data_IF_004602865194
#
_entry.id   IF_004602865194
#
_cell.length_a   1.000
_cell.length_b   1.000
_cell.length_c   1.000
_cell.angle_alpha   90.00
_cell.angle_beta   90.00
_cell.angle_gamma   90.00
#
_symmetry.space_group_name_H-M   'P 1'
#
loop_
_entity.id
_entity.type
_entity.pdbx_description
1 polymer ?
#
# COMPACT_ATOMS: atom_id res chain seq x y z
N UNK A 1 11.67 16.54 -1.73
CA UNK A 1 12.61 15.73 -1.55
C UNK A 1 13.23 14.61 -2.52
N UNK A 2 12.69 14.91 -3.74
CA UNK A 2 13.74 13.88 -5.01
C UNK A 2 14.02 15.37 -5.70
N UNK A 3 12.83 16.42 -6.21
CA UNK A 3 13.49 17.77 -6.95
C UNK A 3 14.36 18.51 -5.94
N UNK A 4 14.43 18.66 -4.53
CA UNK A 4 15.13 18.97 -3.67
C UNK A 4 16.73 18.49 -3.60
N UNK A 5 17.12 17.59 -4.06
CA UNK A 5 18.16 16.84 -4.22
C UNK A 5 18.71 17.07 -5.42
N UNK A 6 18.01 17.44 -6.34
CA UNK A 6 18.81 17.26 -7.74
C UNK A 6 19.19 18.55 -7.93
N UNK A 7 20.06 19.20 -6.95
CA UNK A 7 21.25 20.16 -7.08
C UNK A 7 22.34 19.83 -6.51
N UNK A 8 23.29 20.22 -7.40
CA UNK A 8 24.96 20.10 -7.05
C UNK A 8 24.94 21.02 -6.50
N UNK A 9 26.01 20.11 -4.86
CA UNK A 9 25.99 21.48 -3.91
C UNK A 9 27.39 21.98 -4.12
N UNK A 10 28.05 21.37 -5.14
CA UNK A 10 29.51 22.17 -5.25
C UNK A 10 29.63 23.07 -5.87
N UNK A 11 28.67 23.15 -6.81
CA UNK A 11 28.62 24.45 -8.31
C UNK A 11 27.03 24.76 -8.33
N UNK A 12 26.12 24.10 -7.34
CA UNK A 12 24.75 25.11 -7.55
C UNK A 12 24.05 24.77 -9.06
N UNK A 13 24.48 23.71 -9.83
CA UNK A 13 24.10 23.89 -11.16
C UNK A 13 22.59 22.22 -10.73
N UNK A 14 21.74 22.48 -11.75
CA UNK A 14 20.57 21.67 -11.69
C UNK A 14 21.31 19.91 -12.11
N UNK A 15 20.90 18.63 -11.58
CA UNK A 15 21.32 17.93 -11.82
C UNK A 15 20.14 16.78 -12.51
N UNK A 16 20.85 16.44 -13.71
CA UNK A 16 19.04 15.50 -14.74
C UNK A 16 19.65 14.60 -14.09
N UNK A 17 18.32 13.85 -14.70
CA UNK A 17 18.24 12.45 -15.30
C UNK A 17 19.22 11.74 -16.78
N UNK A 18 18.98 12.89 -17.38
CA UNK A 18 20.02 12.25 -18.65
C UNK A 18 21.69 12.06 -18.19
N UNK A 19 21.68 12.61 -17.09
CA UNK A 19 23.45 12.19 -16.37
C UNK A 19 23.53 11.14 -15.79
N UNK A 20 22.31 10.23 -15.45
CA UNK A 20 22.49 9.32 -14.39
C UNK A 20 23.38 8.17 -15.15
N UNK A 21 24.68 7.83 -14.01
CA UNK A 21 25.52 6.76 -15.00
C UNK A 21 24.87 5.50 -14.22
N UNK A 22 24.17 5.30 -12.78
CA UNK A 22 23.73 3.92 -11.94
C UNK A 22 22.37 4.26 -11.59
N UNK A 23 21.66 3.68 -11.26
CA UNK A 23 20.49 3.19 -10.67
C UNK A 23 20.42 1.98 -9.70
N UNK A 24 20.40 2.24 -8.21
CA UNK A 24 20.27 1.23 -7.46
C UNK A 24 18.96 1.23 -6.65
N UNK A 25 18.50 0.07 -6.84
CA UNK A 25 16.91 0.37 -6.52
C UNK A 25 16.72 -0.54 -5.38
N UNK A 26 16.25 -0.45 -4.24
CA UNK A 26 15.80 -1.13 -3.07
C UNK A 26 14.34 -0.66 -2.51
N UNK A 27 13.52 -1.72 -2.79
CA UNK A 27 12.54 -1.83 -2.44
C UNK A 27 11.61 -1.25 -3.92
N UNK A 28 10.29 -0.26 -3.61
CA UNK A 28 10.14 0.74 -4.59
C UNK A 28 11.02 2.07 -4.52
N UNK A 29 12.19 2.35 -3.95
CA UNK A 29 13.28 3.54 -3.32
C UNK A 29 14.30 2.84 -4.69
N UNK A 30 14.37 4.38 -5.26
CA UNK A 30 15.43 4.41 -6.14
C UNK A 30 17.32 5.21 -5.83
N UNK A 31 18.21 4.94 -5.67
CA UNK A 31 19.66 5.99 -5.48
C UNK A 31 20.23 5.85 -7.12
N UNK A 32 19.69 7.36 -7.41
CA UNK A 32 20.37 7.57 -8.39
C UNK A 32 22.09 7.93 -8.17
N UNK A 33 22.97 7.67 -9.05
CA UNK A 33 24.27 8.03 -9.25
C UNK A 33 24.45 9.54 -10.30
N UNK A 34 24.21 10.48 -10.10
CA UNK A 34 23.78 11.41 -11.23
C UNK A 34 24.87 12.32 -11.21
N UNK A 35 25.79 12.12 -12.94
CA UNK A 35 27.09 13.04 -12.89
C UNK A 35 25.91 14.56 -12.97
N UNK A 36 26.70 15.45 -11.96
CA UNK A 36 26.77 16.91 -12.37
C UNK A 36 27.57 16.95 -14.15
N UNK A 37 27.04 18.08 -14.83
CA UNK A 37 27.06 18.69 -16.10
C UNK A 37 28.44 19.63 -16.22
N UNK A 38 28.33 20.40 -15.24
CA UNK A 38 28.89 21.22 -14.93
C UNK A 38 30.42 21.12 -14.28
N UNK A 39 29.93 20.62 -13.08
CA UNK A 39 31.78 20.36 -11.97
C UNK A 39 31.88 18.74 -12.28
N UNK A 40 31.23 18.11 -13.24
CA UNK A 40 31.54 16.39 -13.27
C UNK A 40 31.40 15.86 -12.24
N UNK A 41 30.91 15.99 -10.90
CA UNK A 41 31.24 15.73 -9.76
C UNK A 41 30.06 14.58 -9.88
N UNK A 42 30.28 13.19 -9.14
CA UNK A 42 29.06 12.62 -8.80
C UNK A 42 28.22 12.42 -8.01
N UNK A 43 27.16 12.31 -7.83
CA UNK A 43 26.15 12.99 -6.88
C UNK A 43 25.46 11.46 -6.20
N UNK A 44 24.98 11.15 -5.15
CA UNK A 44 23.43 10.42 -5.12
C UNK A 44 22.45 10.95 -4.52
N UNK A 45 21.36 10.97 -5.56
CA UNK A 45 19.72 11.30 -5.33
C UNK A 45 19.26 10.29 -5.00
N UNK A 46 18.41 10.80 -4.03
CA UNK A 46 17.62 9.45 -3.44
C UNK A 46 16.06 9.43 -3.72
N UNK A 47 15.13 9.05 -4.35
CA UNK A 47 13.73 9.30 -4.38
C UNK A 47 12.84 9.10 -3.44
N UNK A 48 13.19 8.42 -2.26
CA UNK A 48 12.83 8.10 -1.10
C UNK A 48 13.33 8.86 0.17
N UNK A 49 12.99 9.04 1.34
CA UNK A 49 13.15 9.06 3.07
C UNK A 49 13.86 7.75 3.05
N UNK A 50 14.90 7.98 3.82
CA UNK A 50 15.47 7.09 4.46
C UNK A 50 15.47 6.71 5.76
N UNK A 51 15.12 6.07 6.84
CA UNK A 51 14.99 5.70 8.09
C UNK A 51 16.05 5.02 9.10
N UNK A 52 16.43 3.99 7.81
CA UNK A 52 17.31 3.06 8.63
C UNK A 52 18.88 2.84 7.98
N UNK A 53 19.79 3.42 8.27
CA UNK A 53 20.91 3.21 7.55
C UNK A 53 21.95 2.09 8.19
N UNK A 54 22.73 1.68 7.39
CA UNK A 54 23.71 0.32 8.25
C UNK A 54 24.72 1.29 8.42
N UNK A 55 25.70 0.31 8.94
CA UNK A 55 27.05 1.43 9.31
C UNK A 55 27.66 1.83 8.60
N UNK A 56 27.71 0.88 7.06
CA UNK A 56 28.24 1.26 5.60
C UNK A 56 27.72 2.57 5.69
N UNK A 57 26.81 3.22 6.21
CA UNK A 57 26.14 4.85 5.76
C UNK A 57 24.89 4.32 4.80
N UNK A 58 24.81 3.08 4.02
CA UNK A 58 23.73 2.94 3.09
C UNK A 58 22.37 2.46 3.37
N UNK A 59 21.45 3.11 2.84
CA UNK A 59 19.84 2.74 3.31
C UNK A 59 19.43 1.69 3.20
N UNK A 60 18.82 1.38 4.35
CA UNK A 60 18.21 0.02 4.09
C UNK A 60 16.55 -0.23 4.48
N UNK A 61 16.36 1.24 4.76
CA UNK A 61 14.81 1.08 4.71
C UNK A 61 14.11 2.60 4.08
N UNK A 62 13.22 2.42 3.21
CA UNK A 62 12.26 3.98 2.68
C UNK A 62 11.34 3.45 3.27
N UNK A 63 10.84 5.20 3.40
CA UNK A 63 9.34 5.65 3.13
C UNK A 63 8.68 5.01 2.34
N UNK A 64 8.79 5.15 1.19
CA UNK A 64 8.00 4.64 0.34
C UNK A 64 7.69 3.13 0.61
N UNK A 65 8.80 2.30 0.55
CA UNK A 65 8.46 0.61 1.01
C UNK A 65 7.67 0.77 1.58
N UNK A 66 7.51 1.58 3.19
CA UNK A 66 6.87 1.55 4.53
C UNK A 66 5.85 1.98 4.49
N UNK A 67 5.39 2.88 2.99
CA UNK A 67 3.86 3.91 2.93
C UNK A 67 2.97 2.78 2.00
N UNK A 68 3.83 1.84 1.04
CA UNK A 68 3.22 0.72 0.09
C UNK A 68 2.85 0.01 0.58
N UNK A 69 3.79 -0.65 1.46
CA UNK A 69 2.99 -1.83 2.35
C UNK A 69 2.23 -1.56 3.41
N UNK A 70 1.59 -0.05 3.78
CA UNK A 70 0.44 0.04 4.89
C UNK A 70 -0.55 -0.09 4.06
N UNK A 71 -0.42 0.52 2.69
CA UNK A 71 -1.80 1.50 2.02
C UNK A 71 -1.93 3.01 3.38
N UNK A 72 -2.53 3.63 2.29
CA UNK A 72 -2.74 5.23 3.13
C UNK A 72 -3.76 5.11 4.45
N UNK A 73 -2.69 4.96 5.37
CA UNK A 73 -3.32 5.74 6.49
C UNK A 73 -2.31 6.96 7.10
N UNK A 74 -3.11 8.01 7.08
CA UNK A 74 -3.33 9.47 7.70
C UNK A 74 -3.27 9.09 9.36
N UNK A 75 -1.69 9.18 9.74
CA UNK A 75 -1.63 9.39 11.26
C UNK A 75 -0.39 8.84 11.39
N UNK A 76 0.80 10.08 12.43
CA UNK A 76 1.96 9.64 12.67
C UNK A 76 1.51 8.82 13.80
N UNK A 77 1.96 8.14 13.79
CA UNK A 77 2.26 7.10 15.40
C UNK A 77 3.78 6.54 14.99
N UNK A 78 4.63 7.21 16.03
CA UNK A 78 6.24 6.24 16.33
C UNK A 78 5.61 5.22 17.23
N UNK A 79 6.07 3.37 16.13
CA UNK A 79 6.11 2.57 16.75
C UNK A 79 6.97 1.35 15.84
N UNK A 80 8.25 0.93 16.30
CA UNK A 80 8.50 -0.22 15.40
C UNK A 80 7.98 -1.15 15.59
N UNK A 81 7.16 -1.55 16.58
CA UNK A 81 6.14 -2.79 16.59
C UNK A 81 4.66 -2.86 16.32
N UNK A 82 4.08 -1.62 15.69
CA UNK A 82 2.76 -1.76 15.64
C UNK A 82 2.81 -1.53 13.89
N UNK A 83 3.85 -1.04 13.64
CA UNK A 83 4.18 -1.18 11.96
C UNK A 83 3.93 -2.66 11.43
N UNK A 84 4.93 -3.61 11.90
CA UNK A 84 4.63 -4.71 11.57
C UNK A 84 3.12 -5.69 11.90
N UNK A 85 2.16 -4.94 12.65
CA UNK A 85 0.83 -5.60 12.44
C UNK A 85 -0.31 -4.80 12.01
N UNK A 86 -0.09 -3.80 11.46
CA UNK A 86 -0.74 -3.22 10.26
C UNK A 86 -0.46 -3.53 9.04
N UNK A 87 0.76 -3.59 8.91
CA UNK A 87 1.17 -4.09 7.37
C UNK A 87 0.14 -5.29 6.64
N UNK A 88 0.32 -6.62 7.93
CA UNK A 88 -0.06 -7.68 7.23
C UNK A 88 -1.65 -8.11 7.30
N UNK A 89 -2.55 -6.96 7.83
CA UNK A 89 -4.04 -7.01 8.03
C UNK A 89 -4.76 -6.34 6.77
N UNK A 90 -4.11 -5.29 6.09
CA UNK A 90 -4.26 -4.82 5.19
C UNK A 90 -3.86 -5.07 3.68
N UNK A 91 -2.60 -5.95 4.13
CA UNK A 91 -2.25 -6.81 2.91
C UNK A 91 -3.65 -8.19 2.61
N UNK A 92 -3.65 -8.49 3.44
CA UNK A 92 -4.56 -9.68 3.86
C UNK A 92 -5.62 -9.26 3.30
N UNK A 93 -6.49 -8.11 3.45
CA UNK A 93 -7.75 -7.94 2.50
C UNK A 93 -7.79 -7.56 1.49
N UNK A 94 -6.40 -6.92 0.66
CA UNK A 94 -6.27 -6.98 -0.42
C UNK A 94 -6.01 -8.33 -1.01
N UNK A 95 -5.85 -8.93 -0.94
CA UNK A 95 -5.15 -10.54 -1.35
C UNK A 95 -6.81 -11.07 -1.30
N UNK A 96 -7.57 -10.98 -0.09
CA UNK A 96 -8.74 -11.68 -0.40
C UNK A 96 -9.92 -10.99 -1.79
N UNK A 97 -9.73 -9.80 -1.33
CA UNK A 97 -10.43 -8.81 -2.48
C UNK A 97 -10.21 -9.04 -3.81
N UNK A 98 -8.60 -9.53 -4.18
CA UNK A 98 -8.19 -10.06 -5.59
C UNK A 98 -8.00 -11.17 -5.88
N UNK A 99 -8.22 -12.04 -4.87
CA UNK A 99 -8.45 -13.61 -5.20
C UNK A 99 -6.76 -14.20 -5.29
N UNK A 100 -5.55 -13.29 -4.52
CA UNK A 100 -4.37 -13.98 -4.55
C UNK A 100 -3.90 -14.68 -3.59
N UNK A 101 -3.32 -15.25 -3.77
CA UNK A 101 -2.88 -16.31 -2.41
C UNK A 101 -1.44 -15.97 -2.51
N UNK A 102 -0.82 -16.34 -0.83
CA UNK A 102 0.86 -16.45 -0.66
C UNK A 102 1.61 -16.32 -1.52
N UNK A 103 1.68 -17.07 -1.66
CA UNK A 103 2.86 -17.19 -3.44
C UNK A 103 3.02 -16.29 -4.08
N UNK A 104 2.03 -15.98 -4.94
CA UNK A 104 1.96 -14.68 -5.46
C UNK A 104 2.22 -13.39 -4.97
N UNK A 105 1.56 -13.06 -3.79
CA UNK A 105 1.54 -12.03 -3.20
C UNK A 105 3.58 -12.25 -3.07
N UNK A 106 4.05 -12.96 -2.37
CA UNK A 106 5.16 -13.26 -2.23
C UNK A 106 6.11 -12.81 -3.66
N UNK A 107 5.81 -13.66 -4.58
CA UNK A 107 6.34 -13.01 -5.67
C UNK A 107 6.61 -11.86 -6.07
N UNK A 108 5.34 -10.49 -6.17
CA UNK A 108 5.18 -9.82 -6.29
C UNK A 108 5.65 -8.97 -5.64
N UNK A 109 6.52 -9.12 -3.86
CA UNK A 109 7.11 -8.56 -2.85
C UNK A 109 8.63 -8.76 -3.65
N UNK A 110 8.87 -9.95 -3.90
CA UNK A 110 10.15 -10.27 -4.57
C UNK A 110 10.28 -9.31 -5.31
N UNK A 111 9.66 -8.91 -6.33
CA UNK A 111 9.75 -8.22 -7.60
C UNK A 111 10.06 -6.77 -7.16
N UNK A 112 9.14 -6.49 -6.16
CA UNK A 112 9.67 -5.24 -5.82
C UNK A 112 10.53 -4.62 -4.75
N UNK A 113 11.54 -6.17 -4.62
CA UNK A 113 12.46 -6.13 -3.68
C UNK A 113 12.33 -5.55 -2.26
N UNK A 114 10.70 -5.70 -1.73
CA UNK A 114 10.52 -6.17 -0.65
C UNK A 114 10.21 -7.01 0.33
N UNK A 115 10.64 -6.85 1.59
CA UNK A 115 10.65 -7.69 2.62
C UNK A 115 9.40 -8.80 2.40
N UNK A 116 10.03 -10.31 2.39
CA UNK A 116 8.74 -11.11 2.08
C UNK A 116 7.85 -11.73 3.40
N UNK A 117 6.55 -11.59 3.18
CA UNK A 117 5.85 -11.68 4.71
C UNK A 117 6.25 -13.78 5.07
N UNK A 118 5.57 -14.15 6.08
CA UNK A 118 5.87 -15.07 6.76
C UNK A 118 4.60 -16.06 6.32
N UNK A 119 4.76 -17.36 5.63
CA UNK A 119 3.16 -17.79 5.88
C UNK A 119 2.40 -17.84 7.43
N UNK A 120 3.09 -18.34 8.23
CA UNK A 120 2.36 -18.52 9.52
C UNK A 120 1.79 -16.68 10.35
N UNK A 121 2.56 -15.95 9.64
CA UNK A 121 1.96 -14.22 10.14
C UNK A 121 0.66 -14.29 9.05
N UNK A 122 0.81 -14.45 8.01
CA UNK A 122 -0.21 -14.51 6.88
C UNK A 122 -1.75 -14.92 7.64
N UNK A 123 -1.35 -16.36 7.41
CA UNK A 123 -2.95 -17.20 8.16
C UNK A 123 -3.31 -16.74 9.30
N UNK A 124 -2.45 -16.53 10.32
CA UNK A 124 -2.84 -15.66 11.27
C UNK A 124 -3.93 -14.29 11.06
N UNK A 125 -3.38 -12.97 10.36
CA UNK A 125 -4.30 -12.22 9.73
C UNK A 125 -5.09 -12.39 8.89
N UNK A 126 -4.95 -13.33 8.07
CA UNK A 126 -6.47 -14.01 7.07
C UNK A 126 -7.37 -14.65 8.24
N UNK A 127 -7.50 -15.43 9.07
CA UNK A 127 -7.86 -16.39 10.45
C UNK A 127 -9.08 -14.82 11.01
N UNK A 128 -8.02 -13.78 11.23
CA UNK A 128 -8.56 -12.40 12.06
C UNK A 128 -9.27 -11.67 11.29
N UNK A 129 -9.06 -11.03 9.84
CA UNK A 129 -9.67 -10.41 8.98
C UNK A 129 -10.98 -11.40 8.53
N UNK A 130 -10.89 -12.57 8.07
CA UNK A 130 -11.75 -14.12 7.65
C UNK A 130 -13.23 -13.63 8.93
N UNK A 131 -12.84 -13.76 10.46
CA UNK A 131 -13.90 -13.19 11.02
C UNK A 131 -14.85 -12.38 10.93
N UNK A 132 -14.18 -11.23 10.32
CA UNK A 132 -14.62 -9.77 10.34
C UNK A 132 -15.41 -9.63 9.52
N UNK A 133 -14.94 -10.25 8.20
CA UNK A 133 -15.36 -10.42 6.93
C UNK A 133 -16.97 -11.25 6.92
N UNK A 134 -16.84 -12.17 7.66
CA UNK A 134 -18.09 -13.50 7.38
C UNK A 134 -19.17 -12.52 8.03
N UNK A 135 -18.64 -11.46 9.46
CA UNK A 135 -20.02 -10.83 10.10
C UNK A 135 -20.50 -9.65 9.22
N UNK A 136 -19.88 -9.14 8.62
CA UNK A 136 -19.83 -7.99 7.47
C UNK A 136 -20.79 -8.81 6.32
N UNK A 137 -20.36 -9.84 5.48
CA UNK A 137 -21.12 -10.66 4.97
C UNK A 137 -22.72 -11.05 5.37
N UNK A 138 -22.67 -11.34 6.59
CA UNK A 138 -23.69 -11.34 7.41
C UNK A 138 -24.96 -10.54 7.92
N UNK A 139 -24.40 -9.67 7.51
CA UNK A 139 -25.17 -8.40 8.31
C UNK A 139 -25.53 -7.80 6.39
N UNK A 140 -24.37 -7.56 5.79
CA UNK A 140 -25.03 -7.32 4.50
C UNK A 140 -25.86 -7.99 3.78
N UNK A 141 -26.13 -9.46 3.76
CA UNK A 141 -27.19 -10.46 3.34
C UNK A 141 -28.78 -10.63 3.90
N UNK A 142 -28.36 -9.93 5.28
CA UNK A 142 -29.52 -9.52 6.07
C UNK A 142 -30.68 -8.25 6.33
N UNK A 143 -29.50 -7.21 5.79
CA UNK A 143 -29.73 -6.10 4.68
C UNK A 143 -30.82 -5.87 4.06
N UNK A 144 -29.73 -7.04 2.88
CA UNK A 144 -30.50 -7.30 1.60
C UNK A 144 -31.96 -7.79 1.65
N UNK A 145 -31.85 -8.88 2.54
CA UNK A 145 -33.40 -9.31 2.78
C UNK A 145 -34.65 -8.38 3.09
N UNK A 146 -33.59 -7.58 4.31
CA UNK A 146 -34.89 -6.64 4.74
C UNK A 146 -35.10 -5.69 3.76
N UNK A 147 -34.55 -5.17 2.58
CA UNK A 147 -34.70 -4.08 1.84
C UNK A 147 -35.87 -4.94 0.64
N UNK A 148 -35.80 -6.11 0.19
CA UNK A 148 -36.31 -6.82 -0.35
C UNK A 148 -37.83 -7.06 -0.23
N UNK A 149 -37.84 -7.70 0.94
CA UNK A 149 -38.99 -7.68 2.41
C UNK A 149 -40.13 -6.14 2.15
N UNK A 150 -39.27 -5.23 2.75
CA UNK A 150 -40.04 -3.58 2.46
C UNK A 150 -40.24 -2.94 1.65
N UNK A 151 -39.61 -3.56 0.00
CA UNK A 151 -40.23 -3.18 -1.15
C UNK A 151 -41.10 -4.39 -1.96
N UNK A 152 -41.23 -5.16 -1.41
CA UNK A 152 -42.39 -6.53 -1.41
C UNK A 152 -43.97 -5.89 -0.98
N UNK A 153 -43.34 -5.51 0.41
CA UNK A 153 -44.82 -4.82 0.91
C UNK A 153 -45.21 -3.31 0.38
N UNK A 154 -44.35 -2.17 0.34
CA UNK A 154 -44.40 -1.44 -0.58
C UNK A 154 -45.29 -1.48 -2.02
N UNK A 155 -45.10 -2.46 -2.60
CA UNK A 155 -45.70 -2.90 -3.89
C UNK A 155 -47.16 -3.10 -3.49
N UNK A 156 -46.89 -4.02 -2.83
CA UNK A 156 -47.73 -4.91 -2.37
C UNK A 156 -49.10 -3.69 -1.76
N UNK A 157 -48.83 -2.50 -1.13
CA UNK A 157 -49.57 -1.65 -1.36
C UNK A 157 -50.59 -0.74 -2.01
N UNK A 158 -49.62 -0.46 -2.87
CA UNK A 158 -49.99 0.32 -4.63
C UNK A 158 -50.94 -0.81 -5.41
N UNK A 159 -50.90 -1.75 -5.54
CA UNK A 159 -52.11 -2.63 -5.86
C UNK A 159 -53.31 -2.80 -4.69
N UNK A 160 -53.05 -2.74 -3.60
CA UNK A 160 -54.40 -2.63 -2.26
C UNK A 160 -55.15 -1.03 -2.58
N UNK A 161 -54.42 0.02 -3.05
CA UNK A 161 -54.96 0.76 -3.33
C UNK A 161 -55.59 1.34 -4.83
N UNK A 162 -55.52 0.40 -5.80
CA UNK A 162 -55.70 -0.25 -7.23
C UNK A 162 -57.14 -0.74 -6.55
N UNK A 163 -57.87 -1.09 -5.67
CA UNK A 163 -59.45 -1.83 -5.74
C UNK A 163 -60.06 -1.45 -5.22
N UNK A 164 -60.31 -0.17 -6.04
CA UNK A 164 -62.04 0.41 -5.50
C UNK A 164 -62.27 1.26 -7.17
N UNK A 165 -62.19 0.82 -8.21
CA UNK A 165 -62.47 0.92 -9.14
C UNK A 165 -63.87 -0.25 -10.02
N UNK A 166 -64.30 -0.49 -9.45
CA UNK A 166 -65.41 -1.87 -9.79
C UNK A 166 -66.90 -1.27 -9.23
#
# INVERSE_FOLDING_TARGET
MLAEEMWCPACDAPLSFRYVENENVIGLASIFRVRCHTCLLLHEVKSSKCYKKREDGNCTQYDVNAKSALGKKHKKTNLSCVRIVIYSRNYVLAMIDAGIGYTHMNTILSILNIPIISNTLLKRNERYVGKSLEDLARKSCREALRLEKDLMLADMSVFRTCRCFM
#
